data_IF_291169043475
#
_entry.id   IF_291169043475
#
_cell.length_a   1.000
_cell.length_b   1.000
_cell.length_c   1.000
_cell.angle_alpha   90.00
_cell.angle_beta   90.00
_cell.angle_gamma   90.00
#
_symmetry.space_group_name_H-M   'P 1'
#
loop_
_entity.id
_entity.type
_entity.pdbx_description
1 polymer ?
#
# COMPACT_ATOMS: atom_id res chain seq x y z
N UNK A 1 -11.22 -3.47 16.40
CA UNK A 1 -10.00 -3.61 17.21
C UNK A 1 -9.81 -2.47 17.34
N UNK A 2 -8.55 -1.70 18.51
CA UNK A 2 -7.92 -0.65 19.07
C UNK A 2 -6.74 -0.27 17.81
N UNK A 3 -6.89 1.05 18.15
CA UNK A 3 -4.95 2.10 17.89
C UNK A 3 -4.67 2.31 19.32
N UNK A 4 -3.19 2.63 18.53
CA UNK A 4 -2.40 3.20 20.14
C UNK A 4 -1.51 3.91 18.85
N UNK A 5 -1.28 5.15 20.18
CA UNK A 5 -0.24 6.33 19.89
C UNK A 5 0.20 7.14 21.00
N UNK A 6 1.09 7.39 21.05
CA UNK A 6 1.64 8.21 22.27
C UNK A 6 1.32 7.82 23.36
N UNK A 7 1.53 6.37 23.90
CA UNK A 7 0.98 6.08 25.43
C UNK A 7 -0.66 5.94 25.69
N UNK A 8 -1.43 6.32 24.53
CA UNK A 8 -3.09 6.10 24.48
C UNK A 8 -3.20 4.81 23.27
N UNK A 9 -4.76 4.76 23.88
CA UNK A 9 -5.37 3.70 23.18
C UNK A 9 -6.57 4.14 23.13
N UNK A 10 -6.87 4.32 21.61
CA UNK A 10 -8.23 4.54 20.82
C UNK A 10 -9.11 3.19 20.61
N UNK A 11 -10.27 3.22 21.03
CA UNK A 11 -11.29 2.06 20.28
C UNK A 11 -12.82 2.27 20.13
N UNK A 12 -13.45 1.76 19.50
CA UNK A 12 -14.65 1.54 19.46
C UNK A 12 -15.25 0.51 20.45
N UNK A 13 -16.36 -0.20 20.59
CA UNK A 13 -16.80 -0.86 21.45
C UNK A 13 -18.16 -1.53 21.39
N UNK A 14 -19.20 -1.31 19.83
CA UNK A 14 -20.09 -1.39 19.88
C UNK A 14 -21.40 -0.37 20.11
N UNK A 15 -20.79 0.75 20.91
CA UNK A 15 -21.92 1.71 21.31
C UNK A 15 -21.53 2.96 20.34
N UNK A 16 -22.23 3.70 20.66
CA UNK A 16 -22.39 5.08 20.18
C UNK A 16 -20.76 6.32 20.33
N UNK A 17 -19.84 5.36 20.88
CA UNK A 17 -19.00 6.32 21.39
C UNK A 17 -17.34 5.81 20.56
N UNK A 18 -16.29 6.29 20.65
CA UNK A 18 -15.04 6.39 20.48
C UNK A 18 -14.29 6.62 21.67
N UNK A 19 -13.82 5.84 22.17
CA UNK A 19 -13.19 5.73 23.70
C UNK A 19 -11.73 6.35 23.53
N UNK A 20 -11.04 6.80 24.40
CA UNK A 20 -9.80 7.04 24.65
C UNK A 20 -9.19 6.62 25.90
N UNK A 21 -8.24 5.91 26.35
CA UNK A 21 -7.59 5.41 27.29
C UNK A 21 -5.85 5.43 27.26
N UNK A 22 -5.35 6.12 28.80
CA UNK A 22 -4.01 5.76 28.88
C UNK A 22 -3.63 4.70 29.48
N UNK A 23 -2.42 4.10 28.49
CA UNK A 23 -2.25 2.63 28.42
C UNK A 23 -1.12 2.65 30.25
N UNK A 24 -0.75 3.63 30.26
CA UNK A 24 0.20 3.62 31.79
C UNK A 24 -0.59 3.81 32.94
N UNK A 25 -1.79 4.41 33.05
CA UNK A 25 -2.83 4.64 34.44
C UNK A 25 -3.60 3.56 33.90
N UNK A 26 -4.14 3.52 32.94
CA UNK A 26 -5.38 2.37 32.40
C UNK A 26 -6.46 2.91 32.97
N UNK A 27 -6.79 4.62 33.00
CA UNK A 27 -7.74 5.47 32.81
C UNK A 27 -8.51 5.87 31.80
N UNK A 28 -9.98 5.92 31.67
CA UNK A 28 -10.30 7.17 30.54
C UNK A 28 -9.68 8.33 30.51
N UNK A 29 -9.15 9.14 29.26
CA UNK A 29 -9.00 10.06 29.11
C UNK A 29 -9.97 11.26 28.82
N UNK A 30 -10.84 10.70 28.20
CA UNK A 30 -11.76 10.93 27.44
C UNK A 30 -13.06 9.93 26.52
N UNK A 31 -14.29 10.44 25.82
CA UNK A 31 -15.34 9.81 25.09
C UNK A 31 -15.56 10.58 24.17
N UNK A 32 -15.84 10.29 23.16
CA UNK A 32 -16.27 11.06 22.05
C UNK A 32 -17.63 10.02 21.82
N UNK A 33 -18.89 10.86 21.87
CA UNK A 33 -20.16 10.42 21.51
C UNK A 33 -20.63 10.60 20.67
N UNK A 34 -21.38 9.33 19.10
CA UNK A 34 -21.34 9.79 18.27
C UNK A 34 -22.47 9.36 17.90
N UNK A 35 -23.67 9.56 16.58
CA UNK A 35 -24.89 8.77 16.65
C UNK A 35 -25.23 7.45 16.13
N UNK A 36 -24.23 7.21 15.17
CA UNK A 36 -24.13 5.34 15.08
C UNK A 36 -23.19 4.85 15.69
N UNK A 37 -23.23 3.66 15.60
CA UNK A 37 -22.01 2.53 16.43
C UNK A 37 -20.97 2.86 15.59
N UNK A 38 -19.32 3.03 16.24
CA UNK A 38 -17.97 3.04 16.24
C UNK A 38 -17.88 0.83 15.92
N UNK A 39 -17.81 0.72 14.32
CA UNK A 39 -17.94 -0.34 14.05
C UNK A 39 -16.35 -0.54 13.64
N UNK A 40 -15.60 0.31 13.13
CA UNK A 40 -14.49 0.27 12.70
C UNK A 40 -13.31 0.70 13.66
N UNK A 41 -12.11 0.12 12.89
CA UNK A 41 -11.49 0.05 13.36
C UNK A 41 -10.20 1.80 13.68
N UNK A 42 -9.98 2.26 14.51
CA UNK A 42 -9.95 3.67 14.32
C UNK A 42 -7.96 3.99 13.73
N UNK A 43 -8.28 4.91 12.91
CA UNK A 43 -6.45 5.53 12.54
C UNK A 43 -5.89 6.44 13.09
N UNK A 44 -4.90 6.06 13.39
CA UNK A 44 -4.10 7.76 13.76
C UNK A 44 -2.93 7.98 12.91
N UNK A 45 -3.25 9.61 12.88
CA UNK A 45 -2.23 9.59 11.95
C UNK A 45 -2.32 11.61 11.83
N UNK A 46 -0.52 11.96 11.73
CA UNK A 46 -0.87 13.65 11.46
C UNK A 46 -1.31 14.29 12.83
N UNK A 47 -1.26 13.70 13.72
CA UNK A 47 -1.92 14.26 15.26
C UNK A 47 -3.22 14.28 15.26
N UNK A 48 -4.09 13.43 14.49
CA UNK A 48 -5.56 13.12 14.47
C UNK A 48 -6.00 11.70 14.28
N UNK A 49 -7.32 11.56 14.96
CA UNK A 49 -7.97 10.16 15.27
C UNK A 49 -8.73 10.07 13.96
N UNK A 50 -8.88 9.12 13.38
CA UNK A 50 -9.86 8.56 12.17
C UNK A 50 -10.31 7.53 12.35
N UNK A 51 -11.98 7.75 12.60
CA UNK A 51 -12.73 6.49 12.84
C UNK A 51 -13.72 6.71 11.38
N UNK A 52 -14.74 5.77 11.45
CA UNK A 52 -15.53 5.66 10.64
C UNK A 52 -17.02 4.81 11.61
N UNK A 53 -18.39 5.45 11.52
CA UNK A 53 -19.75 4.65 11.81
C UNK A 53 -20.23 3.96 10.77
N UNK A 54 -21.73 3.82 10.66
CA UNK A 54 -22.32 3.46 9.51
C UNK A 54 -22.06 4.43 8.39
N UNK A 55 -22.30 5.41 8.57
CA UNK A 55 -22.33 6.37 7.32
C UNK A 55 -21.69 8.00 7.19
N UNK A 56 -20.74 7.66 8.22
CA UNK A 56 -20.02 9.11 8.88
C UNK A 56 -18.84 8.68 9.24
N UNK A 57 -17.77 9.65 9.00
CA UNK A 57 -16.41 9.38 8.94
C UNK A 57 -16.28 10.79 10.26
N UNK A 58 -15.52 10.27 10.88
CA UNK A 58 -15.21 11.59 11.96
C UNK A 58 -13.34 11.57 11.73
N UNK A 59 -12.89 13.37 12.19
CA UNK A 59 -11.73 13.15 12.73
C UNK A 59 -11.29 14.00 13.73
N UNK A 60 -11.33 13.82 14.72
CA UNK A 60 -10.64 14.19 16.13
C UNK A 60 -9.28 14.43 16.43
N UNK A 61 -9.08 15.62 17.07
CA UNK A 61 -7.49 16.10 17.22
C UNK A 61 -7.65 14.39 18.51
N UNK A 62 -5.91 15.09 19.21
CA UNK A 62 -5.62 13.67 20.03
C UNK A 62 -6.63 13.65 21.91
N UNK A 63 -6.69 15.17 21.72
CA UNK A 63 -7.67 15.42 23.41
C UNK A 63 -9.43 15.30 23.10
N UNK A 64 -9.62 14.76 21.66
CA UNK A 64 -11.19 14.05 21.96
C UNK A 64 -12.02 15.26 21.16
N UNK A 65 -11.48 16.25 20.71
CA UNK A 65 -11.91 17.39 19.80
C UNK A 65 -12.68 16.88 18.72
N UNK A 66 -13.52 17.03 18.19
CA UNK A 66 -14.05 17.17 16.62
C UNK A 66 -13.63 18.36 16.22
N UNK A 67 -12.74 17.81 14.95
CA UNK A 67 -12.20 18.67 14.14
C UNK A 67 -13.11 18.96 12.84
N UNK A 68 -13.45 17.82 12.59
CA UNK A 68 -14.81 17.76 11.30
C UNK A 68 -15.30 16.37 11.07
N UNK A 69 -16.58 16.17 10.45
CA UNK A 69 -16.86 15.16 10.05
C UNK A 69 -17.39 14.87 8.60
N UNK A 70 -17.75 13.84 8.19
CA UNK A 70 -18.38 13.66 6.62
C UNK A 70 -19.54 12.55 6.60
N UNK A 71 -20.46 13.11 6.16
CA UNK A 71 -21.15 11.75 5.55
C UNK A 71 -20.74 11.18 4.00
N UNK A 72 -20.63 9.56 4.10
CA UNK A 72 -20.22 8.84 2.71
C UNK A 72 -21.55 8.27 2.85
N UNK A 73 -23.07 8.36 3.24
CA UNK A 73 -23.81 7.69 2.94
C UNK A 73 -24.04 6.05 2.79
N UNK A 74 -22.46 5.31 2.76
CA UNK A 74 -22.70 3.77 2.99
C UNK A 74 -21.85 3.48 3.98
N UNK A 75 -21.80 2.37 4.01
CA UNK A 75 -21.22 1.54 5.25
C UNK A 75 -19.86 1.73 4.90
N UNK A 76 -18.82 2.07 5.58
CA UNK A 76 -17.84 1.85 5.29
C UNK A 76 -16.75 1.04 6.06
N UNK A 77 -15.65 0.55 5.44
CA UNK A 77 -14.30 -0.02 6.36
C UNK A 77 -13.71 0.66 6.91
N UNK A 78 -12.72 -0.03 7.98
CA UNK A 78 -12.27 1.09 8.29
C UNK A 78 -10.50 1.97 7.83
N UNK A 79 -10.81 3.08 8.34
CA UNK A 79 -9.73 3.68 7.66
C UNK A 79 -8.31 3.43 7.50
N UNK A 80 -7.33 3.72 6.82
CA UNK A 80 -5.90 4.08 6.41
C UNK A 80 -5.86 5.29 6.54
N UNK A 81 -4.68 5.43 7.38
CA UNK A 81 -4.13 7.09 7.28
C UNK A 81 -2.47 7.15 6.51
N UNK A 82 -2.38 7.85 5.71
CA UNK A 82 -1.33 8.38 5.60
C UNK A 82 -1.03 9.31 4.15
N UNK A 83 0.17 10.44 4.33
CA UNK A 83 0.57 11.58 3.53
C UNK A 83 -0.04 12.25 3.78
N UNK A 84 -0.99 12.95 4.69
CA UNK A 84 -2.14 13.72 5.19
C UNK A 84 -3.26 13.64 4.55
N UNK A 85 -3.36 11.76 4.23
CA UNK A 85 -4.74 11.80 3.55
C UNK A 85 -5.32 10.21 4.12
N UNK A 86 -6.83 10.00 4.49
CA UNK A 86 -7.44 9.16 4.57
C UNK A 86 -8.15 7.89 3.46
N UNK A 87 -7.60 6.34 3.39
CA UNK A 87 -7.96 5.72 2.12
C UNK A 87 -9.24 4.93 2.89
N UNK A 88 -10.34 5.00 2.22
CA UNK A 88 -11.53 4.04 3.46
C UNK A 88 -12.20 3.49 1.44
N UNK A 89 -12.55 2.35 1.93
CA UNK A 89 -13.27 1.20 1.23
C UNK A 89 -14.87 1.33 1.92
N UNK A 90 -15.83 1.56 0.70
CA UNK A 90 -17.35 0.95 0.93
C UNK A 90 -17.82 0.16 0.22
N UNK A 91 -19.39 0.14 0.93
CA UNK A 91 -20.11 -1.28 -0.10
C UNK A 91 -20.94 -0.60 -1.03
N UNK A 92 -20.58 0.30 -1.43
CA UNK A 92 -21.22 0.86 -2.58
C UNK A 92 -19.74 0.28 -3.77
N UNK A 93 -18.91 -0.06 -3.49
CA UNK A 93 -18.18 -0.47 -4.13
C UNK A 93 -16.39 0.65 -4.85
N UNK A 94 -16.61 1.39 -3.94
CA UNK A 94 -15.92 2.28 -3.99
C UNK A 94 -14.58 2.50 -2.90
N UNK A 95 -13.74 2.74 -3.31
CA UNK A 95 -12.22 3.17 -2.44
C UNK A 95 -12.00 4.91 -2.60
N UNK A 96 -12.39 5.19 -1.58
CA UNK A 96 -12.38 6.85 -1.55
C UNK A 96 -10.87 7.45 -0.83
N UNK A 97 -10.46 8.33 -1.23
CA UNK A 97 -9.62 8.87 -1.15
C UNK A 97 -10.21 10.42 0.17
N UNK A 98 -9.28 10.78 1.10
CA UNK A 98 -10.14 12.18 1.89
C UNK A 98 -8.89 12.65 2.58
N UNK A 99 -8.91 14.12 1.94
CA UNK A 99 -8.02 15.16 2.92
C UNK A 99 -7.88 14.89 4.44
N UNK A 100 -7.09 14.49 4.73
CA UNK A 100 -7.34 14.66 6.91
C UNK A 100 -7.54 15.26 7.46
N UNK A 101 -7.25 16.57 6.77
CA UNK A 101 -7.60 18.47 7.36
C UNK A 101 -9.02 18.82 7.53
N UNK A 102 -9.36 18.30 6.00
CA UNK A 102 -10.95 18.95 6.42
C UNK A 102 -11.99 17.85 5.57
N UNK A 103 -11.48 16.36 5.65
CA UNK A 103 -12.37 15.68 4.79
C UNK A 103 -13.09 15.69 3.88
N UNK A 104 -12.24 16.68 2.74
CA UNK A 104 -12.98 16.91 1.65
C UNK A 104 -12.07 15.49 0.41
N UNK A 105 -13.25 14.68 -0.46
CA UNK A 105 -12.67 13.77 -1.05
C UNK A 105 -11.63 14.23 -1.98
N UNK A 106 -10.56 13.68 -2.33
CA UNK A 106 -9.41 14.14 -3.25
C UNK A 106 -9.99 13.40 -4.90
N UNK A 107 -10.23 11.76 -4.57
CA UNK A 107 -10.52 10.38 -5.65
C UNK A 107 -11.07 9.54 -5.00
N UNK A 108 -12.24 9.49 -5.54
CA UNK A 108 -12.60 8.14 -5.52
C UNK A 108 -13.08 7.47 -6.76
N UNK A 109 -12.55 6.24 -6.68
CA UNK A 109 -12.21 5.01 -7.64
C UNK A 109 -13.05 3.95 -7.26
N UNK A 110 -14.18 3.46 -8.52
CA UNK A 110 -15.07 2.23 -8.39
C UNK A 110 -13.94 1.05 -8.68
N UNK A 111 -14.30 0.30 -8.32
CA UNK A 111 -14.13 -1.25 -8.07
C UNK A 111 -15.12 -2.26 -8.41
N UNK A 112 -14.94 -3.79 -8.88
CA UNK A 112 -15.89 -4.70 -9.10
C UNK A 112 -16.64 -5.09 -8.02
N UNK A 113 -16.77 -5.23 -6.80
CA UNK A 113 -16.93 -5.78 -5.49
C UNK A 113 -17.11 -4.63 -4.28
N UNK A 114 -17.51 -5.16 -3.33
CA UNK A 114 -17.69 -4.39 -1.69
C UNK A 114 -16.37 -3.99 -1.72
N UNK A 115 -15.74 -3.46 -0.36
CA UNK A 115 -14.76 -3.07 -0.19
C UNK A 115 -14.93 -2.93 1.10
N UNK A 116 -14.65 -3.68 1.53
CA UNK A 116 -15.21 -4.73 3.67
C UNK A 116 -13.33 -4.33 4.16
N UNK A 117 -12.57 -4.29 3.57
CA UNK A 117 -11.11 -4.46 3.84
C UNK A 117 -10.65 -3.46 4.19
N UNK A 118 -10.08 -3.03 5.03
CA UNK A 118 -9.12 -1.80 5.78
C UNK A 118 -8.44 -2.16 4.61
N UNK A 119 -7.83 -0.50 3.70
CA UNK A 119 -6.86 -0.63 3.24
C UNK A 119 -5.48 -0.41 3.62
N UNK A 120 -4.42 -0.94 3.21
CA UNK A 120 -3.00 -0.45 3.25
C UNK A 120 -2.51 0.22 2.30
N UNK A 121 -1.65 1.44 3.08
CA UNK A 121 -1.10 2.23 2.56
C UNK A 121 0.73 1.87 2.67
N UNK A 122 1.65 1.52 1.25
CA UNK A 122 3.05 1.71 1.75
C UNK A 122 3.50 2.10 0.16
N UNK A 123 4.72 2.87 0.18
CA UNK A 123 5.56 2.78 -0.87
C UNK A 123 4.79 4.21 -2.33
N UNK A 124 3.70 4.82 -1.64
CA UNK A 124 2.67 5.34 -2.65
C UNK A 124 2.08 4.87 -3.14
N UNK A 125 1.22 3.53 -2.92
CA UNK A 125 0.17 2.89 -3.34
C UNK A 125 -0.45 2.14 -2.24
N UNK A 126 -1.80 2.44 -2.35
CA UNK A 126 -2.85 2.03 -1.75
C UNK A 126 -3.51 0.38 -1.84
N UNK A 127 -3.17 -0.68 -1.25
CA UNK A 127 -3.64 -1.48 -1.23
C UNK A 127 -5.52 -1.87 -0.92
N UNK A 128 -6.01 -2.75 -1.63
CA UNK A 128 -7.62 -3.15 -0.89
C UNK A 128 -8.12 -3.98 -1.57
N UNK A 129 -8.64 -4.66 -0.89
CA UNK A 129 -9.09 -6.43 -1.13
C UNK A 129 -11.22 -6.14 -1.34
N UNK A 130 -11.41 -6.84 -2.24
CA UNK A 130 -12.82 -6.02 -2.63
C UNK A 130 -13.32 -7.78 -2.57
N UNK A 131 -14.93 -8.16 -2.12
CA UNK A 131 -15.62 -9.30 -2.52
C UNK A 131 -16.06 -9.25 -3.68
N UNK A 132 -15.68 -10.20 -4.82
CA UNK A 132 -15.67 -11.35 -4.61
C UNK A 132 -14.09 -12.00 -4.66
N UNK A 133 -13.05 -11.60 -4.17
CA UNK A 133 -11.81 -12.05 -4.22
C UNK A 133 -10.58 -11.01 -4.77
N UNK A 134 -11.20 -9.82 -5.89
CA UNK A 134 -10.19 -8.96 -6.38
C UNK A 134 -9.33 -8.75 -5.10
N UNK A 135 -7.99 -8.15 -5.80
CA UNK A 135 -7.08 -7.59 -4.90
C UNK A 135 -6.47 -6.43 -6.07
N UNK A 136 -6.46 -4.66 -5.09
CA UNK A 136 -6.22 -3.69 -6.40
C UNK A 136 -5.10 -2.94 -5.64
N UNK A 137 -4.24 -2.50 -6.50
CA UNK A 137 -3.39 -1.35 -6.56
C UNK A 137 -3.53 -0.34 -7.27
N UNK A 138 -3.54 0.57 -6.24
CA UNK A 138 -3.73 2.49 -6.73
C UNK A 138 -2.77 2.81 -6.50
N UNK A 139 -2.63 4.06 -7.20
CA UNK A 139 -2.03 5.14 -6.82
C UNK A 139 -2.07 6.07 -5.84
N UNK A 140 -1.60 6.70 -4.67
CA UNK A 140 -1.87 7.15 -3.61
C UNK A 140 -2.35 8.76 -3.58
N UNK A 141 -2.09 9.01 -4.76
CA UNK A 141 -1.88 10.21 -5.18
C UNK A 141 -2.90 11.21 -5.28
N UNK A 142 -3.35 10.14 -7.03
CA UNK A 142 -4.33 10.54 -7.97
C UNK A 142 -5.21 9.40 -8.11
N UNK A 143 -5.56 8.08 -7.09
CA UNK A 143 -6.09 6.97 -7.37
C UNK A 143 -6.57 6.22 -8.63
N UNK A 144 -5.14 6.59 -9.58
CA UNK A 144 -5.11 5.81 -10.80
C UNK A 144 -4.70 4.41 -10.64
N UNK A 145 -5.30 3.45 -10.54
CA UNK A 145 -5.43 1.51 -10.96
C UNK A 145 -4.18 1.30 -11.60
N UNK A 146 -3.17 1.01 -10.74
CA UNK A 146 -1.95 0.62 -11.68
C UNK A 146 -2.10 -1.08 -11.93
N UNK A 147 -2.55 -1.74 -10.94
CA UNK A 147 -2.89 -3.06 -10.98
C UNK A 147 -3.84 -4.14 -10.31
N UNK A 148 -4.79 -5.06 -10.94
CA UNK A 148 -5.37 -5.65 -10.51
C UNK A 148 -4.86 -7.11 -10.24
N UNK A 149 -5.31 -7.93 -9.27
CA UNK A 149 -5.29 -9.39 -9.61
C UNK A 149 -6.45 -10.35 -8.76
N UNK A 150 -7.31 -11.04 -9.72
CA UNK A 150 -8.32 -12.07 -8.84
C UNK A 150 -7.34 -13.22 -8.40
N UNK A 151 -7.94 -13.78 -6.87
CA UNK A 151 -7.46 -14.61 -6.36
C UNK A 151 -8.41 -16.09 -6.58
N UNK A 152 -8.86 -16.07 -7.34
CA UNK A 152 -10.54 -16.67 -7.63
C UNK A 152 -10.83 -17.31 -6.50
N UNK A 153 -10.38 -16.23 -4.99
CA UNK A 153 -11.16 -17.19 -4.00
C UNK A 153 -11.70 -16.15 -2.86
N UNK A 154 -12.97 -16.59 -2.56
CA UNK A 154 -14.25 -16.06 -2.01
C UNK A 154 -13.43 -15.40 -0.77
N UNK A 155 -13.71 -14.17 0.22
CA UNK A 155 -13.11 -13.92 1.51
C UNK A 155 -11.78 -13.53 1.34
N UNK A 156 -11.52 -12.91 0.84
CA UNK A 156 -10.16 -12.36 1.31
C UNK A 156 -9.65 -11.58 2.50
N UNK A 157 -9.07 -11.68 3.29
CA UNK A 157 -8.25 -11.01 5.03
C UNK A 157 -7.89 -9.26 4.28
N UNK A 158 -7.86 -9.05 5.41
CA UNK A 158 -7.47 -7.74 5.39
C UNK A 158 -5.69 -7.66 5.26
N UNK A 159 -4.76 -6.74 3.95
CA UNK A 159 -4.04 -6.65 3.50
C UNK A 159 -2.98 -6.51 4.36
N UNK A 160 -1.77 -6.73 4.32
CA UNK A 160 -0.22 -6.55 4.86
C UNK A 160 0.38 -6.09 4.09
N UNK A 161 1.49 -5.50 4.58
CA UNK A 161 2.79 -5.19 3.75
C UNK A 161 3.92 -5.10 4.71
N UNK A 162 4.74 -5.77 4.47
CA UNK A 162 6.28 -5.76 4.80
C UNK A 162 7.69 -5.73 3.68
N UNK A 163 8.43 -5.46 3.59
CA UNK A 163 9.50 -5.33 3.08
C UNK A 163 8.86 -5.44 1.71
N UNK A 164 8.28 -4.19 1.04
CA UNK A 164 7.97 -3.73 -0.02
C UNK A 164 6.92 -5.40 -0.47
N UNK A 165 6.57 -6.40 -0.18
CA UNK A 165 5.90 -7.57 -0.43
C UNK A 165 4.44 -7.12 0.46
N UNK A 166 3.46 -7.39 -0.52
CA UNK A 166 1.86 -7.40 -0.08
C UNK A 166 1.39 -9.12 0.60
N UNK A 167 1.05 -8.97 1.44
CA UNK A 167 0.48 -10.36 1.66
C UNK A 167 -1.01 -10.29 2.12
N UNK A 168 -1.52 -11.20 1.29
CA UNK A 168 -3.03 -11.77 1.70
C UNK A 168 -3.50 -13.04 1.65
N UNK A 169 -4.11 -12.83 3.20
CA UNK A 169 -4.78 -14.41 3.24
C UNK A 169 -5.72 -14.68 2.78
N UNK A 170 -6.15 -15.82 2.46
CA UNK A 170 -8.17 -16.16 1.78
C UNK A 170 -8.64 -16.96 3.27
N UNK A 171 -9.63 -17.60 3.24
CA UNK A 171 -10.68 -17.77 3.89
C UNK A 171 -10.13 -19.42 3.52
N UNK A 172 -10.54 -19.51 2.00
CA UNK A 172 -10.17 -20.86 1.54
C UNK A 172 -8.15 -21.51 2.18
N UNK A 173 -7.34 -20.73 2.60
CA UNK A 173 -6.88 -21.63 4.14
C UNK A 173 -4.91 -21.12 2.65
N UNK A 174 -5.43 -20.07 1.30
CA UNK A 174 -4.27 -19.51 0.86
C UNK A 174 -3.22 -18.19 1.48
N UNK A 175 -2.47 -18.12 1.18
CA UNK A 175 -1.36 -17.09 1.57
C UNK A 175 -1.16 -16.01 -0.06
N UNK A 176 -1.39 -15.25 -0.49
CA UNK A 176 -0.80 -14.62 -1.49
C UNK A 176 0.27 -13.94 -1.17
N UNK A 177 1.62 -13.54 -1.89
CA UNK A 177 2.67 -12.59 -1.91
C UNK A 177 2.47 -11.92 -2.76
N UNK A 178 2.26 -10.61 -3.49
CA UNK A 178 3.07 -9.79 -4.53
C UNK A 178 4.04 -8.91 -3.75
N UNK A 179 4.86 -8.87 -5.05
CA UNK A 179 6.08 -8.02 -5.04
C UNK A 179 6.23 -7.50 -6.17
N UNK A 180 7.13 -6.08 -6.29
CA UNK A 180 7.59 -5.90 -7.76
C UNK A 180 8.92 -6.98 -7.71
N UNK A 181 8.89 -7.56 -9.12
CA UNK A 181 10.00 -8.20 -9.39
C UNK A 181 11.09 -7.10 -9.06
N UNK A 182 12.14 -7.50 -8.56
CA UNK A 182 13.77 -7.07 -8.07
C UNK A 182 14.14 -6.62 -9.62
N UNK A 183 15.06 -5.58 -9.46
CA UNK A 183 15.71 -5.01 -10.37
C UNK A 183 16.48 -6.36 -11.63
N UNK A 184 16.31 -6.56 -12.49
CA UNK A 184 17.39 -7.81 -13.71
C UNK A 184 18.79 -7.98 -12.77
N UNK A 185 19.18 -8.91 -12.61
CA UNK A 185 20.47 -8.73 -12.04
C UNK A 185 21.51 -7.89 -12.96
N UNK A 186 22.47 -7.32 -12.50
CA UNK A 186 23.53 -6.31 -13.20
C UNK A 186 24.08 -7.07 -14.40
N UNK A 187 23.66 -6.44 -15.78
CA UNK A 187 24.37 -7.51 -16.62
C UNK A 187 23.25 -8.38 -17.37
N UNK A 188 22.35 -8.37 -16.66
CA UNK A 188 20.86 -9.04 -17.58
C UNK A 188 20.31 -7.72 -18.50
N UNK A 189 20.31 -7.74 -19.83
CA UNK A 189 20.50 -6.95 -20.60
C UNK A 189 19.33 -6.77 -21.86
N UNK A 190 18.91 -8.26 -21.67
CA UNK A 190 17.63 -8.37 -22.63
C UNK A 190 16.53 -9.07 -21.84
N UNK A 191 16.28 -8.24 -20.12
CA UNK A 191 15.73 -8.92 -19.02
C UNK A 191 15.06 -10.36 -19.31
N UNK A 192 16.04 -11.20 -19.52
CA UNK A 192 15.53 -12.45 -19.95
C UNK A 192 15.30 -13.06 -18.12
N UNK A 193 16.19 -12.73 -17.28
CA UNK A 193 16.46 -12.72 -15.64
C UNK A 193 17.53 -13.93 -15.50
N UNK A 194 18.42 -13.80 -16.82
CA UNK A 194 19.63 -14.37 -16.83
C UNK A 194 20.90 -13.61 -17.82
N UNK A 195 22.06 -13.63 -16.62
CA UNK A 195 23.30 -13.01 -17.31
C UNK A 195 24.00 -14.06 -17.88
N UNK A 196 24.02 -13.99 -19.86
CA UNK A 196 24.12 -14.69 -20.16
C UNK A 196 25.31 -14.53 -21.78
N UNK A 197 25.90 -15.24 -22.45
CA UNK A 197 26.37 -14.42 -23.68
C UNK A 197 26.01 -13.66 -24.44
N UNK A 198 24.54 -13.60 -24.50
CA UNK A 198 23.47 -12.89 -25.32
C UNK A 198 23.93 -11.38 -24.57
N UNK A 199 23.64 -11.24 -23.39
CA UNK A 199 23.79 -10.04 -22.88
C UNK A 199 25.07 -9.35 -23.23
N UNK A 200 26.07 -10.19 -23.04
CA UNK A 200 27.66 -9.45 -23.94
C UNK A 200 27.40 -9.47 -24.94
N UNK A 201 27.06 -10.19 -25.86
CA UNK A 201 26.71 -9.80 -27.25
C UNK A 201 25.69 -8.25 -27.28
N UNK A 202 24.86 -8.13 -26.96
CA UNK A 202 24.20 -6.52 -26.33
C UNK A 202 25.17 -5.40 -25.84
N UNK A 203 25.89 -5.75 -25.01
CA UNK A 203 26.89 -4.74 -24.79
C UNK A 203 28.01 -4.75 -25.64
N UNK A 204 28.34 -5.24 -26.05
CA UNK A 204 29.04 -5.08 -27.93
C UNK A 204 28.57 -4.47 -28.63
N UNK A 205 27.31 -4.79 -28.69
CA UNK A 205 26.68 -3.38 -29.77
C UNK A 205 26.78 -2.59 -29.26
N UNK A 206 26.38 -2.23 -28.15
CA UNK A 206 26.66 -0.56 -27.44
C UNK A 206 27.82 0.12 -27.55
N UNK A 207 28.98 -0.91 -27.53
CA UNK A 207 30.32 -0.41 -27.30
C UNK A 207 30.81 -0.24 -28.48
N UNK A 208 30.69 -0.62 -29.54
CA UNK A 208 30.55 0.38 -31.06
C UNK A 208 29.30 0.70 -31.69
N UNK A 209 28.47 1.38 -30.99
CA UNK A 209 27.41 2.67 -31.72
C UNK A 209 26.23 1.86 -31.78
N UNK A 210 26.27 0.56 -32.04
CA UNK A 210 25.28 -0.09 -32.85
C UNK A 210 24.22 0.03 -31.95
N UNK A 211 23.78 -0.10 -31.03
CA UNK A 211 22.70 0.00 -30.57
C UNK A 211 22.85 1.58 -29.47
N UNK A 212 21.63 2.34 -28.62
CA UNK A 212 22.19 3.09 -27.41
C UNK A 212 22.65 2.54 -26.24
N UNK A 213 23.77 2.63 -25.40
CA UNK A 213 23.90 2.48 -24.44
C UNK A 213 23.01 3.20 -23.39
N UNK A 214 23.27 1.52 -22.35
CA UNK A 214 22.56 2.23 -20.90
C UNK A 214 23.14 1.79 -19.77
N UNK A 215 22.60 2.25 -18.79
CA UNK A 215 23.30 2.46 -17.64
C UNK A 215 23.97 0.62 -16.89
N UNK A 216 22.61 0.17 -17.07
CA UNK A 216 23.07 -1.30 -16.35
C UNK A 216 23.54 -1.93 -17.33
N UNK A 217 24.54 -1.74 -18.45
CA UNK A 217 25.42 -1.71 -18.90
C UNK A 217 26.94 -1.88 -18.98
N UNK A 218 27.31 -0.60 -17.77
CA UNK A 218 28.15 -0.35 -17.36
C UNK A 218 28.54 -1.15 -16.05
N UNK A 219 29.08 -2.28 -16.10
CA UNK A 219 29.49 -3.33 -14.94
C UNK A 219 30.72 -2.62 -14.35
N UNK A 220 31.76 -1.67 -15.17
CA UNK A 220 33.07 -1.13 -14.80
C UNK A 220 32.58 -0.33 -13.91
N UNK A 221 31.58 0.42 -13.94
CA UNK A 221 31.15 1.75 -13.03
C UNK A 221 32.27 3.12 -13.29
N UNK A 222 32.74 3.18 -15.10
CA UNK A 222 33.37 4.30 -15.35
C UNK A 222 32.61 5.20 -16.52
N UNK A 223 31.27 4.96 -16.09
CA UNK A 223 29.81 5.54 -17.18
C UNK A 223 29.78 5.38 -18.70
N UNK A 224 30.22 4.79 -19.18
CA UNK A 224 30.91 4.38 -20.63
C UNK A 224 30.73 3.00 -20.81
N UNK A 225 29.98 2.35 -22.10
CA UNK A 225 29.80 1.24 -22.06
C UNK A 225 30.63 0.87 -23.07
N UNK A 226 31.59 -0.16 -22.54
CA UNK A 226 32.82 -0.66 -23.72
C UNK A 226 32.91 -2.38 -23.99
N UNK A 227 34.36 -2.62 -24.28
CA UNK A 227 34.28 -4.13 -24.70
C UNK A 227 34.82 -4.87 -23.41
N UNK A 228 35.29 -4.27 -22.44
CA UNK A 228 35.50 -4.63 -20.95
C UNK A 228 34.21 -4.80 -20.45
N UNK A 229 32.87 -4.11 -20.34
CA UNK A 229 31.93 -4.32 -19.71
C UNK A 229 30.80 -5.84 -20.23
N UNK A 230 31.19 -5.79 -21.54
CA UNK A 230 30.66 -6.97 -22.14
C UNK A 230 31.80 -8.23 -22.03
N UNK A 231 33.09 -8.14 -21.83
CA UNK A 231 33.64 -8.94 -20.87
C UNK A 231 33.30 -9.39 -19.45
N UNK A 232 33.21 -8.27 -18.61
CA UNK A 232 32.80 -8.45 -17.25
C UNK A 232 31.57 -9.15 -17.40
N UNK A 233 30.42 -8.71 -18.10
CA UNK A 233 28.68 -9.56 -18.20
C UNK A 233 29.26 -11.13 -18.64
N UNK A 234 30.19 -11.39 -19.81
CA UNK A 234 30.45 -12.58 -20.06
C UNK A 234 31.01 -13.33 -18.84
N UNK A 235 31.79 -12.75 -17.99
CA UNK A 235 32.30 -13.63 -16.83
C UNK A 235 31.20 -13.46 -16.21
N UNK A 236 30.29 -12.49 -15.32
CA UNK A 236 29.24 -13.01 -15.02
C UNK A 236 28.73 -14.01 -15.13
N UNK A 237 28.59 -14.39 -16.74
CA UNK A 237 27.43 -15.35 -17.64
C UNK A 237 28.25 -16.66 -16.67
N UNK A 238 29.38 -16.50 -17.08
CA UNK A 238 30.71 -17.88 -17.03
C UNK A 238 30.28 -18.16 -15.49
N UNK A 239 30.07 -17.95 -14.59
CA UNK A 239 30.19 -17.87 -12.94
C UNK A 239 31.12 -17.72 -12.68
N UNK A 240 32.15 -16.91 -12.51
CA UNK A 240 33.71 -16.46 -12.50
C UNK A 240 33.94 -15.40 -12.05
N UNK A 241 33.14 -14.42 -11.93
CA UNK A 241 32.80 -13.15 -10.90
C UNK A 241 31.20 -13.70 -10.32
N UNK A 242 30.76 -12.93 -9.20
CA UNK A 242 29.83 -12.15 -8.85
C UNK A 242 29.47 -10.82 -9.29
N UNK A 243 28.10 -11.31 -9.55
CA UNK A 243 27.63 -9.47 -10.17
C UNK A 243 27.39 -9.24 -8.78
#
# INVERSE_FOLDING_TARGET
>A
SPAAYGGKIFFGGGGPALYCVDVATHTELWNFSTTGTVSTTPAVGDGMVFFATEEMVYALNLNGDEVWNRSMHCRLSSPAVAYGRIYIGDLDKHLNCLDSKNGSIIWSESVDGVVKSSPVVAGGMVYVTDYPGMVYCFDADCGTLIWSYDTNQYNIAQPAVSDGTLFIGSDSGYLYAFRDPPPPPEGDLNHDWAVTAADAVIALRMAVGAVPAIDEADLSGDRRVTSLDALMILQVAAGSINA
#
